data_IF_395711780151
#
_entry.id   IF_395711780151
#
_cell.length_a   1.000
_cell.length_b   1.000
_cell.length_c   1.000
_cell.angle_alpha   90.00
_cell.angle_beta   90.00
_cell.angle_gamma   90.00
#
_symmetry.space_group_name_H-M   'P 1'
#
loop_
_entity.id
_entity.type
_entity.pdbx_description
1 polymer ?
#
# COMPACT_ATOMS: atom_id res chain seq x y z
N UNK A 1 31.94 12.68 3.12
CA UNK A 1 31.24 13.11 2.55
C UNK A 1 29.74 13.08 1.74
N UNK A 2 29.73 11.84 0.60
CA UNK A 2 28.78 11.45 0.28
C UNK A 2 27.40 10.88 1.53
N UNK A 3 28.01 10.36 2.26
CA UNK A 3 27.02 9.54 3.38
C UNK A 3 25.93 11.21 4.16
N UNK A 4 26.56 12.16 3.96
CA UNK A 4 25.75 13.10 4.26
C UNK A 4 24.45 13.50 3.45
N UNK A 5 24.91 13.33 2.10
CA UNK A 5 24.01 13.59 0.55
C UNK A 5 23.01 12.57 0.57
N UNK A 6 23.59 11.41 0.97
CA UNK A 6 22.56 9.97 0.70
C UNK A 6 21.05 10.09 1.09
N UNK A 7 20.78 11.32 1.91
CA UNK A 7 19.68 11.87 2.81
C UNK A 7 18.66 12.52 1.38
N UNK A 8 19.02 12.63 0.04
CA UNK A 8 18.59 13.50 -0.80
C UNK A 8 18.68 12.58 -1.90
N UNK A 9 18.37 10.95 -2.10
CA UNK A 9 17.10 10.71 -2.99
C UNK A 9 15.57 11.04 -2.09
N UNK A 10 15.64 12.42 -1.99
CA UNK A 10 14.05 12.48 -2.25
C UNK A 10 13.11 11.74 -3.65
N UNK A 11 12.51 10.51 -3.15
CA UNK A 11 12.40 9.97 -4.32
C UNK A 11 11.15 10.73 -4.58
N UNK A 12 10.58 10.06 -6.21
CA UNK A 12 9.50 10.92 -6.79
C UNK A 12 8.35 10.60 -5.83
N UNK A 13 7.41 11.35 -6.23
CA UNK A 13 6.10 11.30 -5.61
C UNK A 13 5.61 10.27 -5.51
N UNK A 14 5.71 9.18 -6.57
CA UNK A 14 5.18 8.00 -7.15
C UNK A 14 6.01 6.91 -5.66
N UNK A 15 7.50 6.87 -5.36
CA UNK A 15 8.38 6.72 -4.57
C UNK A 15 7.60 6.78 -2.83
N UNK A 16 7.20 8.55 -2.90
CA UNK A 16 6.73 8.88 -2.15
C UNK A 16 4.93 7.97 -1.41
N UNK A 17 4.01 7.81 -2.22
CA UNK A 17 3.07 6.93 -2.56
C UNK A 17 3.11 5.37 -2.15
N UNK A 18 4.41 5.07 -2.64
CA UNK A 18 4.58 3.52 -2.66
C UNK A 18 4.83 3.00 -1.09
N UNK A 19 5.72 4.37 -0.89
CA UNK A 19 6.30 3.84 0.97
C UNK A 19 5.09 4.02 1.71
N UNK A 20 4.02 4.73 1.50
CA UNK A 20 2.63 5.27 2.29
C UNK A 20 1.94 4.26 2.60
N UNK A 21 1.73 3.57 1.14
CA UNK A 21 1.13 2.34 0.62
C UNK A 21 1.13 1.61 1.50
N UNK A 22 2.78 0.80 1.42
CA UNK A 22 3.11 -0.29 1.99
C UNK A 22 3.14 0.02 3.39
N UNK A 23 3.63 1.15 4.07
CA UNK A 23 3.28 1.50 5.72
C UNK A 23 2.06 0.93 5.85
N UNK A 24 1.06 1.59 5.34
CA UNK A 24 -0.07 1.12 5.51
C UNK A 24 -1.06 -0.26 5.97
N UNK A 25 -0.26 -0.54 4.29
CA UNK A 25 -0.61 -1.97 4.34
C UNK A 25 -0.14 -3.10 5.42
N UNK A 26 1.75 -2.62 5.79
CA UNK A 26 2.09 -3.58 6.82
C UNK A 26 1.39 -3.47 8.26
N UNK A 27 1.02 -2.16 8.55
CA UNK A 27 0.18 -2.04 9.71
C UNK A 27 -1.10 -2.59 9.79
N UNK A 28 -1.92 -2.53 8.35
CA UNK A 28 -2.93 -3.32 8.90
C UNK A 28 -2.94 -4.47 8.81
N UNK A 29 -1.57 -5.63 8.19
CA UNK A 29 -1.68 -6.71 8.58
C UNK A 29 -1.27 -7.28 9.48
N UNK A 30 -0.38 -6.52 10.48
CA UNK A 30 0.62 -7.08 11.61
C UNK A 30 -1.36 -6.83 12.75
N UNK A 31 -2.19 -6.06 12.53
CA UNK A 31 -3.36 -5.50 13.12
C UNK A 31 -4.27 -6.60 12.51
N UNK A 32 -3.91 -7.55 11.46
CA UNK A 32 -5.34 -8.21 10.73
C UNK A 32 -6.51 -7.69 10.42
N UNK A 33 -6.50 -6.09 10.17
CA UNK A 33 -7.95 -5.51 10.24
C UNK A 33 -7.31 -4.74 8.80
N UNK A 34 -8.21 -5.08 7.94
CA UNK A 34 -8.50 -4.40 6.55
C UNK A 34 -9.29 -3.61 6.34
N UNK A 35 -10.53 -3.28 7.09
CA UNK A 35 -11.70 -2.38 6.99
C UNK A 35 -11.18 -1.40 6.84
N UNK A 36 -11.59 -0.77 5.74
CA UNK A 36 -11.60 1.14 4.93
C UNK A 36 -11.80 1.89 6.08
N UNK A 37 -12.21 1.93 7.51
CA UNK A 37 -12.26 2.89 8.43
C UNK A 37 -10.77 2.27 9.33
N UNK A 38 -9.88 1.28 9.38
CA UNK A 38 -8.68 1.14 9.90
C UNK A 38 -7.70 1.46 9.11
N UNK A 39 -7.85 1.47 7.59
CA UNK A 39 -7.00 1.63 6.79
C UNK A 39 -7.01 3.19 6.21
N UNK A 40 -7.92 3.58 6.34
CA UNK A 40 -7.95 5.33 6.69
C UNK A 40 -7.20 5.87 7.94
N UNK A 41 -7.66 5.05 9.26
CA UNK A 41 -6.64 5.90 10.17
C UNK A 41 -5.14 5.79 10.19
N UNK A 42 -4.92 4.51 9.83
CA UNK A 42 -3.10 4.43 9.17
C UNK A 42 -2.77 5.55 8.26
N UNK A 43 -3.55 5.37 7.24
CA UNK A 43 -3.22 6.27 6.15
C UNK A 43 -2.58 7.74 6.88
N UNK A 44 -3.99 8.47 7.88
CA UNK A 44 -3.63 9.69 7.97
C UNK A 44 -2.89 9.73 9.43
N UNK A 45 -2.59 8.69 9.91
CA UNK A 45 -1.34 8.69 11.15
C UNK A 45 -0.28 8.54 10.35
N UNK A 46 -0.45 8.43 8.95
CA UNK A 46 1.20 8.42 8.20
C UNK A 46 1.01 9.73 7.78
N UNK A 47 0.33 10.23 7.65
CA UNK A 47 0.11 11.24 6.42
C UNK A 47 0.86 12.63 7.59
N UNK A 48 0.45 12.70 8.80
CA UNK A 48 0.86 13.22 9.77
C UNK A 48 2.27 12.93 10.61
N UNK A 49 3.29 11.90 10.21
CA UNK A 49 4.11 11.75 10.66
C UNK A 49 5.46 12.59 10.14
N UNK A 50 5.99 13.27 10.97
CA UNK A 50 7.03 14.27 10.72
C UNK A 50 8.30 13.73 9.78
N UNK A 51 8.59 12.63 9.18
CA UNK A 51 9.06 11.96 8.25
C UNK A 51 8.56 12.55 6.95
N UNK A 52 7.03 11.57 6.69
CA UNK A 52 6.60 12.34 5.46
C UNK A 52 6.24 13.44 5.31
N UNK A 53 5.92 14.08 6.22
CA UNK A 53 5.77 15.99 6.23
C UNK A 53 7.01 16.09 5.57
N UNK A 54 8.43 15.73 5.76
CA UNK A 54 9.84 16.57 5.37
C UNK A 54 10.02 15.87 3.84
N UNK A 55 9.52 14.83 3.70
CA UNK A 55 9.59 14.34 1.87
C UNK A 55 8.76 14.78 1.57
N UNK A 56 7.26 15.44 1.50
CA UNK A 56 6.35 16.27 1.08
C UNK A 56 6.88 17.50 0.49
N UNK A 57 7.20 17.96 2.09
CA UNK A 57 8.18 19.21 1.74
C UNK A 57 9.38 19.10 0.60
N UNK A 58 10.68 18.40 0.65
CA UNK A 58 11.69 18.27 -0.19
C UNK A 58 11.17 18.33 -1.46
N UNK A 59 9.71 17.67 -1.73
CA UNK A 59 9.46 17.49 -3.17
C UNK A 59 8.48 18.29 -3.92
N UNK A 60 8.09 19.47 -2.91
CA UNK A 60 7.12 19.97 -3.10
C UNK A 60 5.49 19.84 -3.35
N UNK A 61 5.59 18.53 -2.93
CA UNK A 61 3.91 18.18 -3.22
C UNK A 61 3.15 18.36 -1.72
N UNK A 62 1.96 18.85 -1.72
CA UNK A 62 0.93 18.97 -0.39
C UNK A 62 0.56 17.51 0.08
N UNK A 63 0.38 18.09 0.96
CA UNK A 63 -0.10 16.76 2.31
C UNK A 63 -1.78 16.41 1.60
N UNK A 64 -2.79 17.39 0.74
CA UNK A 64 -4.00 17.00 0.44
C UNK A 64 -3.75 16.00 -0.79
N UNK A 65 -2.76 16.19 -1.35
CA UNK A 65 -2.22 15.91 -2.98
C UNK A 65 -2.12 14.71 -2.37
N UNK A 66 -1.09 14.00 -1.84
CA UNK A 66 -0.94 12.31 -1.02
C UNK A 66 -2.05 11.73 -0.23
N UNK A 67 -3.04 13.16 0.49
CA UNK A 67 -3.59 12.09 1.29
C UNK A 67 -5.02 11.49 -0.06
N UNK A 68 -5.37 12.46 -1.37
CA UNK A 68 -6.07 12.38 -2.50
C UNK A 68 -5.67 10.87 -2.95
N UNK A 69 -4.56 10.60 -2.94
CA UNK A 69 -3.81 9.39 -4.13
C UNK A 69 -3.91 8.72 -2.82
N UNK A 70 -3.55 8.48 -1.56
CA UNK A 70 -3.34 7.27 -0.43
C UNK A 70 -5.06 7.03 -0.31
N UNK A 71 -5.86 7.62 -0.68
CA UNK A 71 -7.30 7.28 -0.39
C UNK A 71 -7.75 6.35 -1.35
N UNK A 72 -7.51 6.50 -2.82
CA UNK A 72 -7.88 6.13 -3.73
C UNK A 72 -7.73 4.46 -4.12
N UNK A 73 -6.13 4.54 -3.26
CA UNK A 73 -5.70 2.47 -3.20
C UNK A 73 -6.51 2.06 -1.77
N UNK A 74 -6.56 2.87 -1.06
CA UNK A 74 -7.28 1.62 0.53
C UNK A 74 -8.62 0.93 0.02
N UNK A 75 -9.75 1.26 -0.92
CA UNK A 75 -10.57 0.23 -1.29
C UNK A 75 -9.96 -1.12 -2.24
N UNK A 76 -8.44 -0.90 -2.74
CA UNK A 76 -8.45 -2.30 -3.34
C UNK A 76 -7.66 -2.85 -2.27
N UNK A 77 -6.88 -2.20 -0.82
CA UNK A 77 -6.36 -3.15 0.15
C UNK A 77 -7.49 -3.64 0.58
N UNK A 78 -8.08 -3.26 1.23
CA UNK A 78 -9.86 -4.43 1.77
C UNK A 78 -10.00 -5.36 0.96
N UNK A 79 -10.08 -4.83 -0.62
CA UNK A 79 -11.45 -5.89 -1.11
C UNK A 79 -9.70 -6.74 -1.43
N UNK A 80 -8.32 -6.70 -1.52
CA UNK A 80 -7.80 -7.66 -1.75
C UNK A 80 -7.78 -8.60 -0.29
N UNK A 81 -7.48 -7.93 0.54
CA UNK A 81 -7.51 -8.64 1.93
C UNK A 81 -8.68 -9.29 2.48
N UNK A 82 -10.14 -9.10 1.49
CA UNK A 82 -10.87 -9.89 1.74
C UNK A 82 -11.08 -11.17 0.61
N UNK A 83 -10.31 -10.81 -0.47
CA UNK A 83 -9.90 -12.26 -1.78
C UNK A 83 -9.51 -13.07 -0.77
N UNK A 84 -8.20 -12.55 0.01
CA UNK A 84 -7.25 -13.58 0.68
C UNK A 84 -6.88 -13.94 1.88
N UNK A 85 -7.52 -13.32 2.33
CA UNK A 85 -7.69 -13.19 4.37
C UNK A 85 -8.88 -13.76 4.70
N UNK A 86 -10.05 -13.74 4.13
CA UNK A 86 -11.11 -14.78 4.53
C UNK A 86 -11.27 -15.72 3.89
N UNK A 87 -11.67 -17.08 5.25
CA UNK A 87 -11.31 -18.25 4.91
C UNK A 87 -12.23 -18.98 3.62
N UNK A 88 -13.34 -17.80 3.50
CA UNK A 88 -14.37 -18.65 2.89
C UNK A 88 -14.54 -18.61 1.28
N UNK A 89 -13.00 -18.19 0.63
CA UNK A 89 -13.15 -18.13 -0.76
C UNK A 89 -12.21 -19.32 -1.26
N UNK A 90 -12.54 -20.45 -1.10
CA UNK A 90 -11.37 -21.51 -2.29
C UNK A 90 -11.57 -20.61 -3.62
N UNK A 91 -10.12 -20.25 -3.80
CA UNK A 91 -10.43 -20.17 -5.50
C UNK A 91 -10.56 -21.59 -5.87
N UNK A 92 -11.28 -21.59 -6.50
CA UNK A 92 -11.39 -22.46 -7.75
C UNK A 92 -10.30 -23.48 -8.28
N UNK A 93 -9.39 -23.89 -8.16
CA UNK A 93 -8.21 -24.32 -8.75
C UNK A 93 -8.96 -25.29 -9.49
N UNK A 94 -9.11 -24.55 -10.93
CA UNK A 94 -9.32 -25.14 -12.50
C UNK A 94 -7.93 -25.49 -12.74
N UNK A 95 -7.79 -27.08 -12.13
CA UNK A 95 -6.54 -27.50 -13.15
C UNK A 95 -7.39 -28.20 -14.05
N UNK A 96 -7.55 -27.24 -15.13
CA UNK A 96 -7.84 -28.41 -16.30
C UNK A 96 -6.62 -29.24 -16.71
N UNK A 97 -6.49 -30.32 -16.60
CA UNK A 97 -5.61 -31.25 -17.00
C UNK A 97 -6.37 -32.01 -18.38
N UNK A 98 -5.31 -31.28 -19.97
CA UNK A 98 -5.71 -31.63 -20.87
C UNK A 98 -4.84 -33.14 -20.79
N UNK A 99 -4.86 -34.24 -20.59
CA UNK A 99 -4.69 -35.13 -20.47
C UNK A 99 -5.75 -35.70 -21.98
N UNK A 100 -5.49 -35.63 -23.25
CA UNK A 100 -5.83 -36.58 -23.99
C UNK A 100 -5.21 -37.01 -24.79
N UNK A 101 -5.06 -38.92 -24.95
CA UNK A 101 -4.64 -39.57 -25.57
C UNK A 101 -4.21 -39.54 -27.15
N UNK A 102 -3.04 -40.67 -27.63
CA UNK A 102 -2.77 -40.82 -28.74
C UNK A 102 -3.93 -41.66 -29.90
N UNK A 103 -3.94 -41.21 -30.90
CA UNK A 103 -3.75 -42.15 -32.22
C UNK A 103 -3.83 -41.28 -33.56
#
# INVERSE_FOLDING_TARGET
LGDMFKSFDGGSKQMLNGTMVHEVFQRAATAKEFSLQKLSELADEALHSPRYLGDMYSLGVSQEEIKQELHEYLPSLEHWANEHLCPTNPKAISLKTQGQDSA
#
